data_IF_501022108010
#
_entry.id   IF_501022108010
#
_cell.length_a   1.000
_cell.length_b   1.000
_cell.length_c   1.000
_cell.angle_alpha   90.00
_cell.angle_beta   90.00
_cell.angle_gamma   90.00
#
_symmetry.space_group_name_H-M   'P 1'
#
loop_
_entity.id
_entity.type
_entity.pdbx_description
1 polymer ?
#
# COMPACT_ATOMS: atom_id res chain seq x y z
N UNK A 1 -3.54 -18.83 16.49
CA UNK A 1 -3.52 -17.96 17.02
C UNK A 1 -2.20 -17.55 17.11
N UNK A 2 -1.56 -16.18 16.74
CA UNK A 2 -0.38 -15.53 16.53
C UNK A 2 0.31 -15.10 17.78
N UNK A 3 -0.91 -15.11 19.07
CA UNK A 3 -0.63 -14.41 20.32
C UNK A 3 0.23 -13.23 20.83
N UNK A 4 0.62 -12.30 19.42
CA UNK A 4 1.40 -11.43 20.02
C UNK A 4 0.63 -10.33 20.95
N UNK A 5 1.71 -10.01 21.39
CA UNK A 5 1.12 -8.57 22.29
C UNK A 5 1.89 -8.00 23.17
N UNK A 6 2.12 -6.30 22.94
CA UNK A 6 2.56 -5.30 23.45
C UNK A 6 1.70 -4.54 24.07
N UNK A 7 2.00 -4.00 25.04
CA UNK A 7 0.77 -2.95 25.97
C UNK A 7 1.03 -1.87 25.09
N UNK A 8 2.57 -1.29 24.98
CA UNK A 8 3.12 0.08 24.63
C UNK A 8 2.79 -0.21 23.18
N UNK A 9 2.90 -0.93 22.08
CA UNK A 9 2.23 -0.75 20.76
C UNK A 9 0.95 -1.13 20.82
N UNK A 10 0.13 -1.58 21.72
CA UNK A 10 -1.34 -1.56 21.77
C UNK A 10 -1.89 0.16 21.84
N UNK A 11 -1.24 0.37 23.43
CA UNK A 11 -1.39 2.08 23.49
C UNK A 11 -1.10 2.85 22.23
N UNK A 12 -0.38 2.78 21.11
CA UNK A 12 0.51 3.45 20.13
C UNK A 12 -0.82 3.34 19.23
N UNK A 13 -1.28 2.25 18.78
CA UNK A 13 -2.71 1.88 17.59
C UNK A 13 -3.90 2.78 18.11
N UNK A 14 -4.33 2.41 19.51
CA UNK A 14 -5.24 2.69 20.13
C UNK A 14 -5.16 4.70 20.21
N UNK A 15 -4.24 5.20 20.31
CA UNK A 15 -3.76 6.71 19.84
C UNK A 15 -3.39 7.25 18.46
N UNK A 16 -3.60 6.29 17.71
CA UNK A 16 -3.31 6.23 15.72
C UNK A 16 -5.16 6.46 15.86
N UNK A 17 -5.90 5.38 16.09
CA UNK A 17 -7.17 5.53 16.28
C UNK A 17 -8.23 6.67 16.36
N UNK A 18 -7.48 6.87 17.40
CA UNK A 18 -8.30 8.39 18.40
C UNK A 18 -7.80 9.70 17.77
N UNK A 19 -6.71 9.87 16.82
CA UNK A 19 -6.15 10.82 16.36
C UNK A 19 -7.39 11.41 15.11
N UNK A 20 -7.11 13.15 15.50
CA UNK A 20 -8.27 13.84 14.72
C UNK A 20 -7.61 14.27 12.97
N UNK A 21 -6.19 13.70 12.82
CA UNK A 21 -5.75 13.79 11.52
C UNK A 21 -4.78 13.06 11.13
N UNK A 22 -4.84 12.59 9.68
CA UNK A 22 -3.97 11.86 9.36
C UNK A 22 -2.57 11.68 9.57
N UNK A 23 -2.06 13.02 9.47
CA UNK A 23 -0.16 13.51 10.25
C UNK A 23 -0.11 12.68 11.44
N UNK A 24 -1.24 12.85 12.84
CA UNK A 24 -0.97 12.45 13.90
C UNK A 24 -1.20 11.14 14.04
N UNK A 25 -1.88 10.69 13.11
CA UNK A 25 -2.50 9.30 13.29
C UNK A 25 -0.72 8.49 12.79
N UNK A 26 0.07 8.95 11.63
CA UNK A 26 1.00 8.61 11.09
C UNK A 26 1.85 8.63 12.14
N UNK A 27 2.20 9.08 12.70
CA UNK A 27 3.04 9.30 13.68
C UNK A 27 3.07 8.31 14.53
N UNK A 28 2.04 8.20 15.26
CA UNK A 28 1.70 6.97 16.41
C UNK A 28 1.72 5.41 15.55
N UNK A 29 1.37 5.46 14.59
CA UNK A 29 1.73 4.21 13.24
C UNK A 29 3.16 3.82 13.12
N UNK A 30 3.78 5.03 13.11
CA UNK A 30 5.45 4.57 13.15
C UNK A 30 6.21 4.38 14.78
N UNK A 31 5.47 5.24 15.61
CA UNK A 31 5.89 4.96 16.69
C UNK A 31 5.55 3.24 17.51
N UNK A 32 4.41 2.69 16.74
CA UNK A 32 3.92 1.25 17.28
C UNK A 32 5.06 0.13 16.38
N UNK A 33 5.76 0.92 14.98
CA UNK A 33 6.82 -0.02 14.79
C UNK A 33 7.84 0.00 15.29
N UNK A 34 8.39 0.94 15.74
CA UNK A 34 9.88 1.59 16.30
C UNK A 34 9.73 2.72 17.03
N UNK A 35 9.99 3.17 18.71
CA UNK A 35 9.76 4.22 19.55
C UNK A 35 10.86 4.66 19.92
N UNK A 36 12.19 3.87 19.33
CA UNK A 36 13.84 3.93 20.06
C UNK A 36 14.15 2.94 21.41
N UNK A 37 13.06 2.61 21.35
CA UNK A 37 12.93 1.57 23.62
C UNK A 37 12.29 -0.03 22.59
N UNK A 38 11.12 0.36 21.70
CA UNK A 38 9.96 -0.62 21.69
C UNK A 38 9.55 -0.92 20.19
N UNK A 39 8.67 -1.77 20.21
CA UNK A 39 8.09 -1.97 18.76
C UNK A 39 7.56 -3.01 17.78
N UNK A 40 6.55 -3.38 17.46
CA UNK A 40 6.44 -4.67 16.77
C UNK A 40 7.45 -4.78 15.16
N UNK A 41 8.35 -4.14 15.05
CA UNK A 41 8.63 -3.54 13.47
C UNK A 41 9.91 -4.83 13.99
N UNK A 42 11.13 -5.03 12.88
CA UNK A 42 12.41 -5.79 12.86
C UNK A 42 13.22 -5.80 14.02
N UNK A 43 13.15 -4.59 14.71
CA UNK A 43 13.86 -3.49 15.18
C UNK A 43 13.55 -4.08 16.78
N UNK A 44 12.53 -4.36 17.05
CA UNK A 44 12.11 -4.76 18.69
C UNK A 44 11.75 -6.09 18.70
N UNK A 45 10.52 -6.56 18.55
CA UNK A 45 9.46 -7.62 19.26
C UNK A 45 9.72 -8.32 17.60
N UNK A 46 9.70 -8.19 16.36
CA UNK A 46 9.57 -8.63 14.93
C UNK A 46 9.15 -10.30 14.94
N UNK A 47 7.74 -9.68 15.36
CA UNK A 47 6.74 -10.94 15.49
C UNK A 47 6.67 -11.45 14.13
N UNK A 48 7.10 -11.16 12.70
CA UNK A 48 6.55 -11.15 11.63
C UNK A 48 7.82 -10.99 10.88
N UNK A 49 7.87 -11.53 9.29
CA UNK A 49 9.01 -11.99 8.39
C UNK A 49 9.03 -11.23 7.10
N UNK A 50 8.05 -9.42 6.80
CA UNK A 50 8.09 -9.30 6.20
C UNK A 50 8.60 -9.68 4.28
N UNK A 51 8.20 -9.90 3.72
CA UNK A 51 8.91 -10.37 2.39
C UNK A 51 9.24 -9.43 1.65
N UNK A 52 7.92 -9.15 0.68
CA UNK A 52 7.87 -8.29 -0.52
C UNK A 52 6.38 -7.70 -0.41
N UNK A 53 6.61 -6.72 -1.40
CA UNK A 53 5.26 -6.11 -2.01
C UNK A 53 4.92 -6.88 -3.33
N UNK A 54 3.76 -7.28 -3.33
CA UNK A 54 3.20 -7.85 -4.55
C UNK A 54 2.80 -6.76 -6.16
N UNK A 55 3.77 -7.06 -6.98
CA UNK A 55 3.08 -6.10 -7.87
C UNK A 55 1.92 -7.32 -8.97
N UNK A 56 1.15 -5.76 -9.31
CA UNK A 56 0.10 -6.56 -10.94
C UNK A 56 0.74 -6.82 -12.20
N UNK A 57 0.92 -7.48 -12.44
CA UNK A 57 0.89 -7.89 -14.00
C UNK A 57 -0.48 -8.21 -14.65
N UNK A 58 -0.55 -7.18 -15.80
CA UNK A 58 -1.59 -7.35 -16.93
C UNK A 58 -1.06 -7.84 -18.27
N UNK A 59 -1.67 -8.26 -19.31
CA UNK A 59 -1.66 -8.40 -20.68
C UNK A 59 -2.71 -7.86 -20.89
N UNK A 60 -1.81 -6.53 -22.25
CA UNK A 60 -2.47 -5.03 -22.69
C UNK A 60 -2.29 -5.48 -24.16
N UNK A 61 -3.33 -4.92 -24.99
CA UNK A 61 -3.01 -4.74 -27.19
C UNK A 61 -1.84 -3.23 -26.16
N UNK A 62 -0.92 -3.36 -27.27
CA UNK A 62 0.23 -2.60 -27.50
C UNK A 62 -0.37 -1.02 -27.43
N UNK A 63 -1.22 -0.47 -28.35
CA UNK A 63 -1.70 0.80 -28.88
C UNK A 63 -2.79 0.80 -27.51
N UNK A 64 -2.87 0.02 -26.75
CA UNK A 64 -4.00 0.64 -25.32
C UNK A 64 -3.27 1.20 -24.03
N UNK A 65 -3.47 2.96 -23.98
CA UNK A 65 -2.42 3.71 -23.18
C UNK A 65 -4.05 3.77 -21.77
N UNK A 66 -3.03 3.03 -20.83
CA UNK A 66 -4.27 2.89 -19.53
C UNK A 66 -3.57 3.86 -18.20
N UNK A 67 -2.35 4.55 -18.99
CA UNK A 67 -1.86 5.64 -17.27
C UNK A 67 -1.21 5.34 -16.66
N UNK A 68 -0.84 6.48 -15.74
CA UNK A 68 -0.06 6.37 -14.27
C UNK A 68 -1.15 5.57 -13.23
N UNK A 69 -0.59 4.16 -13.07
CA UNK A 69 -1.07 3.34 -12.21
C UNK A 69 -1.05 3.98 -9.85
N UNK A 70 -1.72 3.58 -9.49
CA UNK A 70 -1.34 3.32 -8.11
C UNK A 70 -1.18 2.41 -7.79
N UNK A 71 -0.90 2.76 -6.41
CA UNK A 71 -0.79 1.01 -5.67
C UNK A 71 -2.08 0.37 -5.94
N UNK A 72 -1.69 -0.34 -6.12
CA UNK A 72 -3.31 -1.25 -6.40
C UNK A 72 -3.72 -2.09 -4.93
N UNK A 73 -4.18 -1.83 -4.09
CA UNK A 73 -4.68 -3.17 -2.92
C UNK A 73 -4.50 -4.09 -3.52
N UNK A 74 -4.23 -4.99 -2.44
CA UNK A 74 -4.73 -6.33 -2.22
C UNK A 74 -5.81 -6.61 -1.73
N UNK A 75 -6.66 -6.59 -2.80
CA UNK A 75 -8.18 -7.08 -2.96
C UNK A 75 -8.79 -8.18 -4.54
N UNK A 76 -9.84 -8.73 -3.95
CA UNK A 76 -9.90 -9.79 -5.09
C UNK A 76 -11.08 -8.95 -6.33
N UNK A 77 -10.79 -7.62 -6.31
CA UNK A 77 -11.42 -6.58 -6.99
C UNK A 77 -10.79 -6.34 -8.35
N UNK A 78 -11.14 -5.29 -9.28
CA UNK A 78 -10.63 -4.62 -10.30
C UNK A 78 -9.83 -3.68 -10.39
N UNK A 79 -8.81 -3.31 -9.48
CA UNK A 79 -8.35 -2.06 -9.15
C UNK A 79 -7.28 -1.42 -10.55
N UNK A 80 -7.25 -2.63 -11.97
CA UNK A 80 -6.96 -1.94 -13.10
C UNK A 80 -7.98 -1.05 -13.41
N UNK A 81 -9.17 -0.71 -13.08
CA UNK A 81 -10.04 -0.13 -13.76
C UNK A 81 -10.19 1.68 -12.76
N UNK A 82 -9.47 1.45 -11.77
CA UNK A 82 -9.65 2.63 -10.78
C UNK A 82 -9.86 4.13 -11.19
N UNK A 83 -8.62 3.78 -12.77
CA UNK A 83 -8.21 5.12 -13.75
C UNK A 83 -8.64 4.65 -15.37
N UNK A 84 -10.17 3.96 -15.19
CA UNK A 84 -10.58 3.48 -16.77
C UNK A 84 -10.98 5.15 -17.36
N UNK A 85 -10.87 6.40 -16.70
CA UNK A 85 -11.60 7.35 -17.70
C UNK A 85 -10.18 7.45 -18.61
N UNK A 86 -9.14 7.89 -17.92
CA UNK A 86 -7.77 8.19 -18.65
C UNK A 86 -7.56 6.97 -19.71
N UNK A 87 -8.48 5.84 -20.16
CA UNK A 87 -7.71 5.00 -21.05
C UNK A 87 -8.03 5.58 -22.33
N UNK A 88 -7.13 5.32 -23.68
CA UNK A 88 -7.03 5.55 -24.54
C UNK A 88 -6.39 4.89 -25.41
N UNK A 89 -6.69 4.79 -26.90
CA UNK A 89 -6.30 4.43 -27.99
C UNK A 89 -5.13 5.07 -28.44
N UNK A 90 -3.96 4.83 -28.32
CA UNK A 90 -2.80 5.56 -29.43
C UNK A 90 -3.16 5.47 -30.89
N UNK A 91 -3.41 6.96 -31.57
CA UNK A 91 -3.32 6.93 -33.06
C UNK A 91 -2.45 6.00 -33.89
N UNK A 92 -2.44 4.87 -34.49
CA UNK A 92 -1.43 4.79 -35.45
C UNK A 92 -1.34 5.32 -36.39
N UNK A 93 -0.27 6.27 -36.20
CA UNK A 93 0.47 6.71 -37.98
C UNK A 93 0.96 5.12 -38.64
N UNK A 94 -0.33 5.09 -39.38
CA UNK A 94 -0.13 4.69 -40.42
C UNK A 94 0.99 5.71 -41.47
N UNK A 95 2.17 5.70 -41.68
CA UNK A 95 2.74 5.91 -42.86
C UNK A 95 2.52 5.65 -43.93
N UNK A 96 2.18 4.73 -44.17
CA UNK A 96 1.95 4.39 -45.26
C UNK A 96 1.62 5.32 -46.58
N UNK A 97 2.76 5.76 -47.31
CA UNK A 97 2.74 6.54 -48.21
C UNK A 97 3.02 5.55 -49.42
#
# INVERSE_FOLDING_TARGET
PNYYANEVVDAYFEKALSATSQKEANEYWKQAQWDGETGFSNKGDAPWVWLVNIDHLFLMRENLVIGEQKVQPHEHSWPITDFIENWHWEEQNDNSN
#
